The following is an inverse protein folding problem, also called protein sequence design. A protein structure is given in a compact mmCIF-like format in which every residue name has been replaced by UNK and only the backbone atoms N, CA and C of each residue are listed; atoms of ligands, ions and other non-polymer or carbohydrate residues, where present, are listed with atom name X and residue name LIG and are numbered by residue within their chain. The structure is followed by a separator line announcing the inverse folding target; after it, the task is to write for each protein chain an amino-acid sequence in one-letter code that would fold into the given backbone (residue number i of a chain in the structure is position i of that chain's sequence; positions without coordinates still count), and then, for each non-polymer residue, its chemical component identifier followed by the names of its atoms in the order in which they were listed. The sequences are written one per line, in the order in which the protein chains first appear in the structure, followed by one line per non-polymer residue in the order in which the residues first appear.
data_IF_095170389471
#
_entry.id   IF_095170389471
#
_cell.length_a   1.000
_cell.length_b   1.000
_cell.length_c   1.000
_cell.angle_alpha   90.00
_cell.angle_beta   90.00
_cell.angle_gamma   90.00
#
_symmetry.space_group_name_H-M   'P 1'
#
loop_
_entity.id
_entity.type
_entity.pdbx_description
1 polymer ?
#
# COMPACT_ATOMS: atom_id res chain seq x y z
N UNK A 1 14.39 -11.78 -8.03
CA UNK A 1 14.34 -12.37 -6.61
C UNK A 1 12.84 -13.57 -7.20
N UNK A 2 13.13 -14.78 -6.63
CA UNK A 2 12.35 -15.61 -7.01
C UNK A 2 11.85 -16.28 -5.47
N UNK A 3 10.43 -16.38 -5.15
CA UNK A 3 10.06 -17.35 -3.79
C UNK A 3 9.01 -18.20 -4.04
N UNK A 4 9.47 -19.61 -3.56
CA UNK A 4 7.96 -20.31 -3.39
C UNK A 4 7.88 -20.89 -2.34
N UNK A 5 7.37 -21.67 -2.13
CA UNK A 5 6.57 -22.39 -1.07
C UNK A 5 5.67 -21.84 -0.03
N UNK A 6 5.17 -20.76 -1.07
CA UNK A 6 4.62 -19.25 -0.21
C UNK A 6 2.92 -19.35 -0.31
N UNK A 7 2.55 -19.95 0.91
CA UNK A 7 1.37 -19.54 1.75
C UNK A 7 0.12 -18.49 1.44
N UNK A 8 -0.69 -18.01 1.34
CA UNK A 8 -1.68 -16.61 1.12
C UNK A 8 -1.36 -16.20 2.41
N UNK A 9 -1.19 -16.80 3.57
CA UNK A 9 -0.71 -16.05 4.53
C UNK A 9 0.73 -15.25 5.19
N UNK A 10 1.68 -15.45 3.96
CA UNK A 10 2.90 -15.31 4.09
C UNK A 10 3.30 -14.70 3.07
N UNK A 11 1.95 -13.79 2.24
CA UNK A 11 2.22 -12.66 1.66
C UNK A 11 1.97 -11.46 2.85
N UNK A 12 1.53 -11.60 3.47
CA UNK A 12 1.67 -10.87 4.67
C UNK A 12 3.40 -9.87 4.99
N UNK A 13 4.12 -11.42 5.30
CA UNK A 13 5.54 -11.25 5.75
C UNK A 13 6.20 -10.27 4.19
N UNK A 14 5.75 -10.59 3.21
CA UNK A 14 6.43 -10.18 2.06
C UNK A 14 5.84 -8.92 1.62
N UNK A 15 5.03 -8.39 2.21
CA UNK A 15 4.37 -7.14 2.23
C UNK A 15 4.99 -6.25 3.00
N UNK A 16 5.35 -6.76 3.99
CA UNK A 16 5.95 -5.71 5.27
C UNK A 16 7.67 -5.67 5.16
N UNK A 17 8.15 -6.35 4.48
CA UNK A 17 9.19 -6.68 3.91
C UNK A 17 9.55 -5.89 2.38
N UNK A 18 8.82 -5.17 1.69
CA UNK A 18 8.56 -4.42 0.95
C UNK A 18 8.57 -2.85 1.44
N UNK A 19 7.55 -3.03 2.47
CA UNK A 19 7.35 -1.67 2.86
C UNK A 19 9.05 -1.04 3.65
N UNK A 20 9.41 -2.26 4.70
CA UNK A 20 10.73 -2.26 5.13
C UNK A 20 12.22 -2.34 4.44
N UNK A 21 11.74 -2.28 3.19
CA UNK A 21 13.39 -2.48 1.85
C UNK A 21 13.54 -0.51 1.46
N UNK A 22 11.75 -0.45 1.52
CA UNK A 22 11.58 1.10 1.34
C UNK A 22 11.48 1.76 1.78
N UNK A 23 11.65 1.78 3.49
CA UNK A 23 12.26 2.77 4.10
C UNK A 23 14.13 2.93 4.19
N UNK A 24 14.33 1.52 4.09
CA UNK A 24 16.20 1.53 4.26
C UNK A 24 16.64 2.16 2.86
N UNK A 25 16.09 2.27 2.15
CA UNK A 25 16.18 2.60 0.31
C UNK A 25 16.36 4.08 0.66
N UNK A 26 15.03 4.70 0.96
CA UNK A 26 14.45 6.06 0.95
C UNK A 26 15.54 6.95 1.55
N UNK A 27 15.60 5.95 3.35
CA UNK A 27 16.64 6.73 4.41
C UNK A 27 18.21 6.65 3.76
N UNK A 28 18.79 5.70 3.01
CA UNK A 28 20.05 5.78 2.41
C UNK A 28 20.44 6.38 1.10
N UNK A 29 19.21 7.00 0.35
CA UNK A 29 19.36 7.82 -0.71
C UNK A 29 18.87 9.49 -0.17
N UNK A 30 18.41 9.25 0.29
CA UNK A 30 17.43 10.63 0.80
C UNK A 30 16.71 11.33 -0.20
N UNK A 31 15.99 10.19 -1.14
CA UNK A 31 14.88 10.74 -1.77
C UNK A 31 13.89 9.60 -2.03
N UNK A 32 13.01 10.12 -2.02
CA UNK A 32 11.32 8.67 -2.68
C UNK A 32 11.75 8.75 -4.19
N UNK A 33 11.51 7.24 -4.77
CA UNK A 33 11.26 7.33 -6.18
C UNK A 33 9.65 6.80 -6.11
N UNK A 34 9.26 7.00 -7.38
CA UNK A 34 7.82 6.56 -7.30
C UNK A 34 8.16 4.87 -7.62
N UNK A 35 7.40 4.20 -7.07
CA UNK A 35 7.43 2.47 -7.46
C UNK A 35 6.32 2.40 -8.28
N UNK A 36 7.01 1.56 -9.58
CA UNK A 36 5.36 0.86 -10.52
C UNK A 36 5.51 -0.63 -10.04
N UNK A 37 4.71 -1.27 -9.61
CA UNK A 37 4.52 -2.96 -9.76
C UNK A 37 3.50 -3.19 -10.49
N UNK A 38 3.58 -3.90 -11.74
CA UNK A 38 3.19 -4.58 -12.44
C UNK A 38 3.17 -6.50 -11.97
N UNK A 39 1.85 -6.55 -11.50
CA UNK A 39 1.29 -7.79 -10.58
C UNK A 39 0.61 -8.82 -11.85
N UNK A 40 1.20 -9.97 -12.12
CA UNK A 40 0.21 -10.87 -13.62
C UNK A 40 0.25 -12.65 -12.68
N UNK A 41 -0.39 -12.68 -13.09
CA UNK A 41 -1.10 -14.15 -12.51
C UNK A 41 -2.36 -14.58 -12.98
N UNK A 42 -2.75 -16.03 -12.80
CA UNK A 42 -4.46 -16.49 -12.72
C UNK A 42 -5.03 -15.88 -12.52
N UNK A 43 -6.65 -16.00 -12.57
CA UNK A 43 -7.64 -16.16 -11.57
C UNK A 43 -7.33 -16.60 -10.15
N UNK A 44 -7.50 -16.03 -8.82
CA UNK A 44 -7.38 -16.78 -7.52
C UNK A 44 -5.72 -16.78 -7.03
N UNK A 45 -5.25 -16.80 -8.31
CA UNK A 45 -3.41 -16.41 -8.18
C UNK A 45 -3.23 -15.79 -6.91
N UNK A 46 -4.17 -14.53 -6.03
CA UNK A 46 -3.62 -13.67 -5.02
C UNK A 46 -3.31 -12.51 -5.51
N UNK A 47 -3.51 -11.74 -6.73
CA UNK A 47 -2.87 -10.87 -6.98
C UNK A 47 -3.74 -9.42 -6.01
N UNK A 48 -4.97 -9.41 -5.64
CA UNK A 48 -5.94 -8.51 -4.80
C UNK A 48 -5.16 -8.94 -3.34
N UNK A 49 -4.95 -9.93 -3.15
CA UNK A 49 -4.40 -10.25 -1.68
C UNK A 49 -3.36 -9.38 -1.62
N UNK A 50 -1.92 -9.82 -2.51
CA UNK A 50 -1.04 -8.81 -2.60
C UNK A 50 -1.11 -7.47 -2.22
N UNK A 51 -2.23 -7.08 -3.24
CA UNK A 51 -2.11 -5.21 -2.66
C UNK A 51 -3.15 -4.98 -1.32
N UNK A 52 -3.84 -5.94 -0.75
CA UNK A 52 -4.10 -5.63 -0.10
C UNK A 52 -3.39 -5.62 1.51
N UNK A 53 -2.28 -6.81 1.34
CA UNK A 53 -1.24 -6.77 1.98
C UNK A 53 -0.19 -5.98 2.01
N UNK A 54 0.22 -5.09 0.94
CA UNK A 54 1.34 -3.85 0.62
C UNK A 54 0.03 -2.84 1.67
N UNK A 55 -1.04 -2.60 1.29
CA UNK A 55 -1.78 -1.45 1.80
C UNK A 55 -1.74 -1.43 3.38
N UNK A 56 -1.93 -2.66 3.93
CA UNK A 56 -1.84 -2.85 5.60
C UNK A 56 -0.38 -2.33 5.56
N UNK A 57 0.41 -3.09 5.12
CA UNK A 57 1.60 -2.56 5.76
C UNK A 57 2.05 -1.04 5.75
N UNK A 58 1.64 -0.42 4.97
CA UNK A 58 1.18 0.94 4.59
C UNK A 58 0.50 1.39 5.49
N UNK A 59 -0.46 0.95 6.03
CA UNK A 59 -1.01 1.10 7.76
C UNK A 59 -2.60 1.64 7.20
N UNK A 60 -3.14 1.09 5.65
CA UNK A 60 -4.09 1.30 5.39
C UNK A 60 -5.03 -0.03 5.34
N UNK A 61 -6.30 0.10 6.11
CA UNK A 61 -7.56 -0.77 6.10
C UNK A 61 -7.57 -2.21 4.96
N UNK A 62 -7.47 -2.88 5.63
CA UNK A 62 -7.09 -4.18 4.15
C UNK A 62 -8.78 -4.29 3.57
N UNK A 63 -9.17 -4.55 4.94
CA UNK A 63 -11.00 -4.59 4.23
C UNK A 63 -11.82 -3.42 3.33
N UNK A 64 -11.13 -2.04 2.82
CA UNK A 64 -11.28 -0.94 2.46
C UNK A 64 -10.42 -1.23 0.83
N UNK A 65 -9.91 -2.50 0.70
CA UNK A 65 -8.31 -2.43 -0.30
C UNK A 65 -9.68 -3.73 -1.03
N UNK A 66 -10.15 -3.52 -1.98
CA UNK A 66 -11.08 -4.46 -3.00
C UNK A 66 -10.65 -4.27 -4.68
N UNK A 67 -10.75 -5.33 -4.82
CA UNK A 67 -10.30 -5.19 -6.66
C UNK A 67 -10.88 -4.19 -7.10
N UNK A 68 -10.06 -3.07 -8.01
CA UNK A 68 -11.20 -1.99 -8.45
C UNK A 68 -11.27 -2.51 -9.79
N UNK A 69 -11.80 -3.67 -10.16
CA UNK A 69 -11.81 -4.20 -11.45
C UNK A 69 -13.52 -3.10 -12.12
N UNK A 70 -13.68 -2.52 -11.50
CA UNK A 70 -15.21 -1.70 -12.50
C UNK A 70 -14.89 -0.16 -11.75
N UNK A 71 -14.03 0.39 -11.11
CA UNK A 71 -13.66 1.44 -10.76
C UNK A 71 -12.50 1.98 -11.75
N UNK A 72 -11.32 0.82 -12.29
CA UNK A 72 -10.06 1.21 -12.50
C UNK A 72 -9.02 1.65 -11.45
N UNK A 73 -9.52 2.22 -11.38
CA UNK A 73 -8.70 3.01 -10.17
C UNK A 73 -9.23 3.16 -8.71
N UNK A 74 -8.35 2.68 -7.36
CA UNK A 74 -8.46 3.57 -6.08
C UNK A 74 -7.10 3.87 -5.44
N UNK A 75 -7.28 4.94 -5.08
CA UNK A 75 -6.16 5.67 -4.07
C UNK A 75 -5.90 6.26 -2.73
N UNK A 76 -5.60 5.62 -2.15
CA UNK A 76 -5.16 5.28 -0.69
C UNK A 76 -4.47 6.47 0.12
N UNK A 77 -4.66 7.35 1.01
CA UNK A 77 -3.54 7.94 1.40
C UNK A 77 -3.25 7.08 2.52
N UNK A 78 -2.01 6.85 2.76
CA UNK A 78 -0.83 5.66 3.89
C UNK A 78 -0.69 7.25 4.89
N UNK A 79 -1.45 7.10 5.98
CA UNK A 79 -0.79 7.35 7.06
C UNK A 79 0.83 7.65 7.35
N UNK A 80 1.28 9.08 7.35
CA UNK A 80 2.92 9.39 7.65
C UNK A 80 3.07 8.71 9.18
N UNK A 81 4.01 8.61 9.59
CA UNK A 81 4.77 7.84 10.97
C UNK A 81 4.54 9.09 11.75
N UNK A 82 4.12 9.73 11.52
CA UNK A 82 4.02 10.67 12.31
C UNK A 82 2.50 11.16 12.62
N UNK A 83 2.19 11.43 14.15
CA UNK A 83 0.74 12.28 14.61
C UNK A 83 0.83 13.61 14.07
N UNK A 84 -0.70 13.77 13.70
CA UNK A 84 -0.36 15.42 13.71
C UNK A 84 -0.15 15.99 14.82
N UNK A 85 0.72 16.97 14.22
CA UNK A 85 0.71 18.17 15.89
C UNK A 85 -0.76 18.29 16.17
N UNK A 86 -0.08 17.97 17.84
CA UNK A 86 -1.98 17.93 18.61
C UNK A 86 -2.50 19.61 18.42
N UNK A 87 -2.31 20.29 17.85
CA UNK A 87 -3.07 21.95 17.17
C UNK A 87 -3.67 21.94 15.60
N UNK A 88 -3.64 20.85 15.02
CA UNK A 88 -4.28 20.93 13.70
C UNK A 88 -6.13 20.36 14.22
N UNK A 89 -6.47 21.47 14.56
CA UNK A 89 -7.99 21.88 14.81
C UNK A 89 -8.69 21.33 13.49
N UNK A 90 -9.04 20.43 13.62
CA UNK A 90 -10.20 19.62 12.47
C UNK A 90 -11.34 21.30 12.31
N UNK A 91 -11.54 21.34 11.17
CA UNK A 91 -12.82 22.22 10.75
C UNK A 91 -13.83 21.69 11.19
N UNK A 92 -14.78 22.14 11.84
CA UNK A 92 -15.79 21.48 12.18
C UNK A 92 -16.92 21.12 11.48
N UNK A 93 -17.96 20.64 11.19
CA UNK A 93 -18.58 20.69 10.30
C UNK A 93 -19.95 21.81 10.05
N UNK A 94 -19.67 22.53 9.48
CA UNK A 94 -20.55 23.74 9.20
C UNK A 94 -21.83 23.31 9.17
N UNK A 95 -22.91 23.41 10.37
CA UNK A 95 -24.20 23.58 10.43
C UNK A 95 -24.23 25.06 10.09
N UNK A 96 -24.94 25.40 8.98
CA UNK A 96 -25.56 26.48 8.44
C UNK A 96 -26.97 26.45 8.69
N UNK A 97 -27.42 26.98 10.02
CA UNK A 97 -28.95 27.04 10.40
C UNK A 97 -29.30 29.02 10.37
N UNK A 98 -30.41 29.10 10.03
CA UNK A 98 -30.40 30.16 9.57
C UNK A 98 -30.60 31.34 11.08
N UNK A 99 -30.64 32.46 10.23
CA UNK A 99 -30.59 34.02 11.56
C UNK A 99 -31.86 34.39 11.45
N UNK A 100 -32.07 34.60 12.87
CA UNK A 100 -33.25 35.94 13.09
C UNK A 100 -32.42 36.70 14.33
N UNK A 101 -32.99 37.89 14.34
CA UNK A 101 -32.38 39.15 15.01
C UNK A 101 -32.94 39.07 16.42
N UNK A 102 -31.98 40.40 17.36
CA UNK A 102 -31.85 40.20 18.69
C UNK A 102 -32.87 41.91 18.99
N UNK A 103 -32.98 42.45 20.25
CA UNK A 103 -31.85 42.87 21.30
C UNK A 103 -32.69 42.65 22.70
N UNK A 104 -32.03 43.05 23.63
CA UNK A 104 -32.18 44.05 24.58
C UNK A 104 -30.90 44.19 25.74
N UNK A 105 -30.03 45.37 25.71
CA UNK A 105 -29.60 45.91 27.17
C UNK A 105 -28.74 45.55 28.13
N UNK A 106 -27.82 46.61 28.46
CA UNK A 106 -27.20 47.38 29.80
C UNK A 106 -26.12 46.69 30.54
N UNK A 107 -24.88 47.98 30.02
CA UNK A 107 -23.86 47.94 31.13
C UNK A 107 -23.72 48.68 32.32
N UNK A 108 -22.82 48.59 33.53
CA UNK A 108 -21.91 49.09 32.62
C UNK A 108 -20.51 48.36 33.89
N UNK A 109 -18.95 48.96 33.02
CA UNK A 109 -17.98 49.06 34.07
C UNK A 109 -17.40 49.12 35.43
N UNK A 110 -16.81 48.10 35.36
CA UNK A 110 -15.77 48.86 36.67
C UNK A 110 -14.16 48.39 36.73
N UNK A 111 -13.11 49.11 36.20
CA UNK A 111 -12.01 48.77 36.36
C UNK A 111 -11.44 48.95 37.68
N UNK A 112 -10.36 48.92 37.99
CA UNK A 112 -8.99 47.93 38.64
C UNK A 112 -8.69 47.85 40.17
N UNK A 113 -8.30 46.71 40.82
CA UNK A 113 -7.11 47.44 41.76
C UNK A 113 -6.07 46.07 41.58
N UNK A 114 -4.79 46.27 41.92
CA UNK A 114 -3.99 45.39 41.77
C UNK A 114 -3.36 44.87 43.14
N UNK A 115 -3.38 43.46 43.06
CA UNK A 115 -2.54 43.19 44.46
C UNK A 115 -1.62 41.96 44.16
N UNK A 116 -0.02 41.97 44.31
CA UNK A 116 0.79 41.36 45.17
C UNK A 116 1.46 40.28 43.59
N UNK A 117 2.38 41.08 43.66
CA UNK A 117 4.36 40.25 43.64
C UNK A 117 4.19 38.79 43.97
N UNK A 118 4.50 37.63 42.83
CA UNK A 118 4.88 37.10 43.87
C UNK A 118 6.82 36.67 43.14
N UNK A 119 7.30 37.05 43.97
CA UNK A 119 8.70 36.22 43.67
C UNK A 119 9.33 35.84 42.80
N UNK A 120 10.53 36.16 42.29
CA UNK A 120 11.86 35.65 41.12
C UNK A 120 11.92 34.64 41.57
N UNK A 121 11.74 33.35 41.41
CA UNK A 121 12.39 32.28 41.23
C UNK A 121 13.23 32.16 40.01
N UNK A 122 14.23 32.45 40.62
CA UNK A 122 15.73 32.36 39.80
C UNK A 122 15.87 31.24 38.73
N UNK A 123 16.36 31.46 37.72
CA UNK A 123 16.10 30.47 36.35
C UNK A 123 17.36 29.30 36.31
N UNK A 124 17.17 28.14 35.96
CA UNK A 124 18.20 27.11 36.11
C UNK A 124 19.11 27.31 34.71
N UNK A 125 20.39 27.41 35.49
CA UNK A 125 21.91 27.37 34.09
C UNK A 125 20.89 27.20 33.02
N UNK A 126 21.51 27.52 31.86
CA UNK A 126 21.29 27.09 30.53
C UNK A 126 22.57 26.22 30.44
N UNK A 127 20.92 24.60 30.06
CA UNK A 127 22.11 23.85 29.65
C UNK A 127 22.01 24.20 27.54
N UNK A 128 23.20 24.90 27.09
CA UNK A 128 23.32 24.57 25.68
C UNK A 128 22.70 23.41 25.38
N UNK A 129 22.18 23.84 24.30
CA UNK A 129 21.25 23.43 23.52
C UNK A 129 22.11 22.28 22.99
N UNK A 130 21.63 20.54 22.59
CA UNK A 130 22.54 19.75 22.00
C UNK A 130 22.56 19.99 20.78
N UNK A 131 23.55 19.93 19.63
CA UNK A 131 24.01 20.23 18.64
C UNK A 131 22.72 19.67 17.54
N UNK A 132 22.15 20.53 17.09
CA UNK A 132 20.94 20.32 16.10
C UNK A 132 20.89 18.65 15.54
N UNK A 133 19.60 18.26 16.27
CA UNK A 133 19.33 16.81 16.26
C UNK A 133 18.73 16.69 14.96
N UNK A 134 19.68 16.34 13.87
CA UNK A 134 19.63 15.72 12.80
C UNK A 134 17.86 15.18 12.54
N UNK A 135 16.81 15.64 12.38
CA UNK A 135 15.59 14.46 12.79
C UNK A 135 15.97 13.06 12.21
N UNK A 136 15.92 12.00 12.77
CA UNK A 136 15.75 11.16 12.30
C UNK A 136 15.00 10.69 11.21
N UNK A 137 15.61 10.32 9.56
CA UNK A 137 14.95 10.19 8.49
C UNK A 137 13.54 9.89 8.60
N UNK A 138 12.42 10.79 8.52
CA UNK A 138 10.81 10.63 8.87
C UNK A 138 10.48 9.47 7.88
N UNK A 139 11.00 8.75 8.63
CA UNK A 139 10.01 7.08 7.97
C UNK A 139 9.19 7.09 7.54
N UNK A 140 8.99 7.12 6.07
CA UNK A 140 7.70 7.12 4.57
C UNK A 140 7.44 5.66 4.17
N UNK A 141 6.73 5.23 4.66
CA UNK A 141 5.68 4.30 3.87
C UNK A 141 5.08 5.19 2.92
N UNK A 142 4.92 4.73 1.56
CA UNK A 142 4.22 5.48 0.73
C UNK A 142 3.45 6.58 0.65
N UNK A 143 3.56 7.31 0.19
CA UNK A 143 2.50 8.57 0.97
C UNK A 143 1.06 8.38 0.51
N UNK A 144 0.55 8.02 -1.12
CA UNK A 144 -0.26 7.13 -1.66
C UNK A 144 0.12 5.58 -1.79
N UNK A 145 -1.09 5.19 -2.22
CA UNK A 145 -0.85 3.64 -2.88
C UNK A 145 -2.27 3.55 -3.78
N UNK A 146 -1.84 3.81 -5.10
CA UNK A 146 -2.89 3.49 -6.24
C UNK A 146 -2.63 2.32 -6.74
N UNK A 147 -3.84 1.32 -6.39
CA UNK A 147 -4.52 0.17 -6.90
C UNK A 147 -5.04 0.47 -8.17
N UNK A 148 -4.92 -0.16 -9.25
CA UNK A 148 -5.44 -0.53 -10.82
C UNK A 148 -5.74 -2.15 -10.82
N UNK A 149 -6.59 -1.92 -11.59
CA UNK A 149 -6.82 -3.42 -12.18
C UNK A 149 -6.98 -3.62 -14.14
N UNK A 150 -6.55 -3.50 -14.46
CA UNK A 150 -6.52 -3.50 -16.73
C UNK A 150 -7.23 -4.46 -16.53
N UNK A 151 -7.68 -5.52 -15.83
CA UNK A 151 -8.99 -6.56 -16.71
C UNK A 151 -9.94 -6.32 -17.44
N UNK A 152 -10.30 -4.97 -17.12
CA UNK A 152 -11.47 -4.18 -18.03
C UNK A 152 -11.51 -2.91 -18.91
N UNK A 153 -9.83 -2.89 -18.58
CA UNK A 153 -9.68 -2.30 -19.82
C UNK A 153 -9.78 -2.61 -21.11
N UNK A 154 -9.73 -1.78 -22.34
CA UNK A 154 -10.45 -2.06 -23.58
C UNK A 154 -9.18 -2.11 -24.57
N UNK A 155 -8.21 -1.09 -24.56
CA UNK A 155 -7.33 -0.87 -25.80
C UNK A 155 -6.73 0.54 -24.58
N UNK A 156 -5.18 0.40 -25.51
CA UNK A 156 -4.19 1.57 -24.25
C UNK A 156 -4.94 3.22 -24.59
N UNK A 157 -5.61 3.46 -25.41
CA UNK A 157 -6.07 4.87 -25.61
C UNK A 157 -7.04 4.84 -24.14
N UNK A 158 -7.73 4.08 -23.75
CA UNK A 158 -8.36 4.07 -22.10
C UNK A 158 -7.25 4.25 -21.30
N UNK A 159 -6.09 3.64 -20.65
CA UNK A 159 -4.62 4.02 -20.19
C UNK A 159 -4.79 5.61 -19.81
N UNK A 160 -4.24 5.97 -21.58
CA UNK A 160 -3.82 7.45 -21.60
C UNK A 160 -5.01 8.41 -21.29
N UNK A 161 -6.06 8.02 -21.48
CA UNK A 161 -7.26 8.99 -21.19
C UNK A 161 -7.61 9.30 -19.93
N UNK A 162 -7.30 8.05 -19.20
CA UNK A 162 -7.24 8.44 -17.56
C UNK A 162 -6.48 9.58 -16.85
N UNK A 163 -5.21 9.59 -17.73
CA UNK A 163 -4.22 10.23 -17.13
C UNK A 163 -3.46 9.50 -16.12
N UNK A 164 -3.55 8.08 -15.98
CA UNK A 164 -2.46 7.33 -15.45
C UNK A 164 -1.45 7.19 -15.33
N UNK A 165 -0.36 7.59 -16.66
CA UNK A 165 1.27 8.11 -16.38
C UNK A 165 1.44 8.84 -14.96
N UNK A 166 0.29 9.75 -14.94
CA UNK A 166 0.94 10.75 -14.03
C UNK A 166 0.76 9.98 -12.55
N UNK A 167 0.50 9.26 -12.12
CA UNK A 167 0.69 8.40 -11.07
C UNK A 167 1.96 7.38 -10.58
N UNK A 168 2.40 6.89 -12.08
CA UNK A 168 4.04 6.67 -11.60
C UNK A 168 5.06 7.34 -11.80
N UNK A 169 4.61 8.61 -11.90
CA UNK A 169 5.89 9.77 -12.11
C UNK A 169 6.08 10.44 -10.45
N UNK A 170 4.52 10.45 -9.78
CA UNK A 170 4.59 10.96 -8.56
C UNK A 170 5.97 10.38 -7.04
N UNK A 171 6.79 11.29 -6.90
CA UNK A 171 7.61 10.60 -5.81
C UNK A 171 7.49 10.38 -4.72
N UNK A 172 7.62 8.84 -4.74
CA UNK A 172 7.33 8.73 -2.55
C UNK A 172 6.02 8.17 -2.86
N UNK A 173 4.88 7.55 -4.47
CA UNK A 173 3.90 7.31 -4.78
C UNK A 173 4.21 5.79 -5.24
N UNK A 174 3.23 4.87 -4.80
CA UNK A 174 3.44 3.25 -4.91
C UNK A 174 2.25 3.14 -5.64
N UNK A 175 2.17 2.85 -6.96
CA UNK A 175 1.34 2.06 -8.23
C UNK A 175 1.26 1.07 -8.41
N UNK A 176 0.36 -0.16 -7.91
CA UNK A 176 0.44 -1.52 -8.03
C UNK A 176 -1.16 -1.49 -8.92
N UNK A 177 -0.24 -2.55 -10.08
CA UNK A 177 -1.35 -2.58 -11.61
C UNK A 177 -1.88 -4.34 -11.56
N UNK A 178 -3.00 -4.76 -11.57
CA UNK A 178 -3.75 -6.23 -11.35
C UNK A 178 -3.33 -6.40 -12.61
N UNK A 179 -3.07 -7.41 -13.21
CA UNK A 179 -2.90 -7.87 -15.17
C UNK A 179 -2.46 -6.73 -15.48
N UNK A 180 -1.14 -6.21 -15.37
CA UNK A 180 -0.39 -5.52 -16.23
C UNK A 180 0.09 -5.88 -17.52
N UNK A 181 0.31 -7.00 -17.45
CA UNK A 181 1.02 -8.16 -18.95
C UNK A 181 -0.67 -7.19 -19.87
N UNK A 182 -1.35 -7.54 -20.12
CA UNK A 182 -2.49 -6.78 -20.81
C UNK A 182 -2.01 -5.57 -21.91
N UNK A 183 -1.16 -5.08 -21.45
CA UNK A 183 -0.47 -3.67 -21.71
C UNK A 183 0.58 -3.30 -21.30
N UNK A 184 1.94 -4.65 -21.99
CA UNK A 184 3.05 -4.52 -21.44
C UNK A 184 4.10 -3.43 -21.87
N UNK A 185 3.58 -2.48 -22.85
CA UNK A 185 3.73 -1.44 -23.53
C UNK A 185 3.76 -0.38 -23.70
N UNK A 186 2.48 0.00 -22.52
CA UNK A 186 1.90 0.93 -22.03
C UNK A 186 2.87 1.11 -20.24
N UNK A 187 2.99 0.24 -19.67
CA UNK A 187 4.07 0.17 -18.32
C UNK A 187 5.42 0.96 -18.41
N UNK A 188 5.84 1.81 -17.79
CA UNK A 188 6.73 2.58 -17.27
C UNK A 188 7.91 1.81 -17.40
N UNK A 189 9.01 1.77 -18.24
CA UNK A 189 10.23 1.02 -18.25
C UNK A 189 10.99 0.35 -17.25
N UNK A 190 10.57 1.32 -16.12
CA UNK A 190 11.01 1.12 -14.62
C UNK A 190 9.82 0.42 -13.66
N UNK A 191 9.34 -0.05 -14.74
CA UNK A 191 7.92 -1.35 -13.50
C UNK A 191 9.28 -2.50 -13.31
N UNK A 192 9.10 -2.57 -11.56
CA UNK A 192 8.65 -4.19 -10.94
C UNK A 192 7.97 -5.30 -11.24
N UNK A 193 8.64 -6.05 -11.90
CA UNK A 193 6.74 -6.95 -12.38
C UNK A 193 7.32 -8.03 -11.59
N UNK A 194 5.76 -8.49 -10.91
CA UNK A 194 5.54 -9.29 -10.07
C UNK A 194 4.85 -10.76 -10.53
N UNK A 195 5.07 -11.79 -10.58
CA UNK A 195 4.42 -12.99 -11.28
C UNK A 195 3.87 -14.06 -10.09
N UNK A 196 2.56 -14.11 -10.12
CA UNK A 196 2.03 -15.00 -8.94
C UNK A 196 2.11 -15.79 -9.33
N UNK A 197 2.32 -17.31 -8.88
CA UNK A 197 1.58 -18.55 -9.67
C UNK A 197 1.35 -19.54 -8.68
N UNK A 198 -0.03 -20.17 -8.56
CA UNK A 198 -0.48 -21.04 -8.27
C UNK A 198 0.34 -22.53 -8.28
N UNK A 199 0.99 -23.41 -7.32
CA UNK A 199 1.67 -24.21 -7.76
C UNK A 199 0.64 -25.21 -7.54
N UNK A 200 0.56 -26.00 -8.40
CA UNK A 200 -0.40 -27.39 -8.47
C UNK A 200 0.23 -28.34 -7.20
N UNK A 201 -0.70 -28.53 -5.82
CA UNK A 201 -0.16 -29.67 -5.10
C UNK A 201 -0.76 -30.60 -5.69
N UNK A 202 0.04 -31.80 -5.86
CA UNK A 202 0.12 -33.02 -6.25
C UNK A 202 -1.07 -33.72 -5.80
N UNK A 203 -1.59 -33.40 -4.28
CA UNK A 203 -3.19 -34.02 -4.51
C UNK A 203 -4.52 -33.20 -5.44
N UNK A 204 -4.14 -32.41 -6.03
CA UNK A 204 -5.17 -32.22 -6.86
C UNK A 204 -5.43 -32.74 -8.37
N UNK A 205 -4.49 -33.75 -8.70
CA UNK A 205 -4.00 -34.32 -9.87
C UNK A 205 -5.28 -35.85 -9.53
N UNK A 206 -5.56 -36.44 -8.26
CA UNK A 206 -6.63 -37.05 -7.90
C UNK A 206 -8.56 -37.18 -8.83
N UNK A 207 -8.52 -35.27 -8.36
CA UNK A 207 -9.59 -35.13 -9.21
C UNK A 207 -10.22 -34.82 -10.62
N UNK A 208 -8.95 -34.01 -11.18
CA UNK A 208 -9.19 -34.14 -12.21
C UNK A 208 -9.17 -35.13 -13.05
N UNK A 209 -8.49 -36.18 -12.96
CA UNK A 209 -8.60 -37.66 -13.75
C UNK A 209 -10.12 -38.76 -13.51
N UNK A 210 -10.72 -38.02 -12.67
CA UNK A 210 -12.63 -38.68 -12.71
C UNK A 210 -13.58 -37.67 -13.03
N UNK A 211 -12.97 -36.50 -13.91
CA UNK A 211 -14.36 -35.65 -14.59
C UNK A 211 -14.48 -36.06 -16.00
N UNK A 212 -13.41 -37.12 -16.88
CA UNK A 212 -13.55 -37.37 -18.02
C UNK A 212 -14.58 -38.24 -18.26
N UNK A 213 -15.19 -39.21 -17.30
CA UNK A 213 -15.79 -40.50 -17.47
C UNK A 213 -17.43 -40.24 -17.60
N UNK A 214 -17.45 -38.63 -17.43
CA UNK A 214 -19.42 -38.28 -17.37
C UNK A 214 -19.89 -37.32 -18.02
N UNK A 215 -19.74 -37.13 -19.55
CA UNK A 215 -20.11 -36.04 -20.47
C UNK A 215 -21.45 -36.28 -21.27
N UNK A 216 -22.10 -36.70 -20.15
CA UNK A 216 -23.91 -36.58 -20.28
C UNK A 216 -24.73 -35.82 -20.07
N UNK A 217 -24.95 -34.67 -20.31
CA UNK A 217 -26.27 -33.86 -20.02
C UNK A 217 -25.83 -33.04 -18.25
N UNK A 218 -25.78 -31.77 -18.83
CA UNK A 218 -26.24 -30.78 -17.95
C UNK A 218 -25.53 -29.12 -18.57
N UNK A 219 -26.75 -28.36 -19.15
CA UNK A 219 -26.36 -27.08 -19.33
C UNK A 219 -26.44 -26.10 -18.24
N UNK A 220 -25.56 -25.89 -17.58
CA UNK A 220 -25.68 -24.59 -16.69
C UNK A 220 -24.05 -23.72 -16.53
N UNK A 221 -24.14 -22.64 -16.27
CA UNK A 221 -22.77 -21.67 -16.26
C UNK A 221 -22.17 -21.81 -15.07
N UNK A 222 -20.85 -21.94 -15.39
CA UNK A 222 -19.84 -22.10 -14.19
C UNK A 222 -20.04 -20.98 -13.23
N UNK A 223 -20.90 -19.99 -12.77
CA UNK A 223 -20.64 -19.20 -12.22
C UNK A 223 -20.82 -19.28 -10.39
N UNK A 224 -20.87 -20.62 -9.57
CA UNK A 224 -21.30 -21.04 -8.60
C UNK A 224 -20.91 -22.31 -8.09
N UNK A 225 -19.86 -22.09 -8.72
CA UNK A 225 -18.74 -23.30 -7.84
C UNK A 225 -18.38 -22.26 -6.83
N UNK A 226 -18.37 -22.99 -5.52
CA UNK A 226 -17.73 -22.59 -4.87
C UNK A 226 -16.15 -22.50 -4.63
N UNK A 227 -14.89 -21.65 -4.94
CA UNK A 227 -13.82 -21.70 -4.63
C UNK A 227 -13.69 -22.44 -3.44
N UNK A 228 -12.53 -23.75 -3.83
CA UNK A 228 -12.18 -24.64 -3.05
C UNK A 228 -11.21 -23.83 -2.43
N UNK A 229 -11.10 -23.78 -0.59
CA UNK A 229 -10.26 -23.04 0.02
C UNK A 229 -9.16 -23.55 -0.53
N UNK A 230 -8.03 -22.05 -0.59
CA UNK A 230 -7.06 -21.61 -1.07
C UNK A 230 -5.71 -21.92 -0.69
N UNK A 231 -5.87 -23.23 -0.52
CA UNK A 231 -4.55 -24.22 0.08
C UNK A 231 -3.31 -24.52 -0.81
N UNK A 232 -3.34 -23.73 -2.12
CA UNK A 232 -2.22 -23.81 -3.16
C UNK A 232 -0.78 -23.18 -2.66
N UNK A 233 -0.05 -23.44 -2.52
CA UNK A 233 1.40 -22.78 -2.72
C UNK A 233 1.52 -21.83 -3.53
N UNK A 234 2.15 -20.46 -3.44
CA UNK A 234 2.43 -20.07 -4.59
C UNK A 234 4.14 -19.93 -4.54
N UNK A 235 4.56 -19.72 -5.96
CA UNK A 235 5.45 -18.77 -6.29
C UNK A 235 5.54 -17.41 -6.86
N UNK A 236 6.54 -16.82 -6.19
CA UNK A 236 6.04 -15.11 -6.44
C UNK A 236 7.57 -15.19 -7.20
N UNK A 237 7.50 -14.40 -8.47
CA UNK A 237 8.69 -13.92 -9.53
C UNK A 237 8.36 -12.40 -9.57
N UNK A 238 9.82 -11.43 -8.65
CA UNK A 238 10.05 -10.43 -9.05
C UNK A 238 10.88 -10.18 -10.38
N UNK A 239 10.49 -9.58 -11.29
CA UNK A 239 11.75 -9.19 -12.60
C UNK A 239 12.17 -7.23 -12.68
N UNK A 240 13.12 -7.13 -12.23
CA UNK A 240 13.91 -5.72 -11.70
C UNK A 240 13.62 -4.97 -13.06
N UNK A 241 13.52 -4.32 -13.62
CA UNK A 241 13.80 -3.28 -14.91
C UNK A 241 15.04 -2.86 -14.85
N UNK A 242 15.32 -1.84 -13.58
CA UNK A 242 16.35 -1.60 -13.38
C UNK A 242 17.33 -1.85 -12.29
N UNK A 243 18.86 -1.06 -12.32
CA UNK A 243 19.97 -1.71 -11.32
C UNK A 243 19.52 -0.74 -9.72
N UNK A 244 18.43 0.26 -10.04
CA UNK A 244 18.11 0.76 -8.85
C UNK A 244 17.00 -0.28 -8.05
N UNK A 245 15.97 -1.05 -8.79
CA UNK A 245 15.42 -2.14 -8.17
C UNK A 245 15.93 -3.71 -8.02
N UNK A 246 17.48 -3.82 -8.38
CA UNK A 246 18.20 -4.67 -7.77
C UNK A 246 18.65 -4.70 -6.23
N UNK A 247 19.16 -3.07 -5.92
CA UNK A 247 19.08 -3.38 -4.95
C UNK A 247 17.86 -2.89 -4.02
N UNK A 248 17.14 -2.52 -4.15
CA UNK A 248 15.72 -2.41 -3.79
C UNK A 248 15.37 -3.84 -3.08
N UNK A 249 15.16 -4.59 -4.27
CA UNK A 249 15.07 -6.01 -4.05
C UNK A 249 16.07 -7.04 -3.20
N UNK A 250 17.21 -6.81 -3.20
CA UNK A 250 17.98 -7.03 -2.38
C UNK A 250 17.90 -6.83 -0.73
N UNK A 251 17.53 -5.69 -0.68
CA UNK A 251 16.73 -4.58 0.44
C UNK A 251 15.76 -6.16 1.24
N UNK A 252 14.23 -6.10 0.18
CA UNK A 252 13.60 -6.86 0.49
C UNK A 252 13.86 -8.26 1.01
N UNK A 253 15.42 -8.69 0.29
CA UNK A 253 15.53 -10.51 0.53
C UNK A 253 15.82 -9.95 2.26
N UNK A 254 17.12 -9.23 2.33
CA UNK A 254 17.42 -8.96 3.78
C UNK A 254 16.16 -8.73 4.91
N UNK A 255 15.30 -8.51 4.36
CA UNK A 255 14.07 -8.13 5.60
C UNK A 255 13.44 -9.16 5.61
N UNK A 256 13.36 -10.09 4.52
CA UNK A 256 12.72 -11.61 4.63
C UNK A 256 13.21 -12.49 5.42
N UNK A 257 14.77 -12.03 5.53
CA UNK A 257 15.67 -13.14 6.14
C UNK A 257 15.27 -12.76 7.44
N UNK A 258 15.60 -11.58 8.19
CA UNK A 258 15.38 -10.98 9.21
C UNK A 258 13.76 -11.38 9.77
N UNK A 259 13.26 -11.27 9.19
CA UNK A 259 11.62 -11.80 9.52
C UNK A 259 11.39 -13.04 9.92
N UNK A 260 12.57 -13.91 9.29
CA UNK A 260 12.21 -15.89 9.40
C UNK A 260 11.63 -16.16 8.59
N UNK A 261 11.21 -15.29 7.44
CA UNK A 261 10.03 -15.99 6.59
C UNK A 261 10.73 -17.61 6.28
N UNK A 262 9.27 -17.83 6.21
CA UNK A 262 9.26 -19.64 5.75
C UNK A 262 9.15 -20.43 4.55
N UNK A 263 9.05 -19.18 3.42
CA UNK A 263 9.37 -19.83 2.23
C UNK A 263 10.89 -19.62 1.83
N UNK A 264 11.15 -20.05 0.92
CA UNK A 264 12.22 -20.17 -0.03
C UNK A 264 12.22 -19.46 -1.09
N UNK A 265 13.90 -18.66 -0.70
CA UNK A 265 14.47 -17.49 -1.31
C UNK A 265 15.01 -18.07 -2.22
N UNK A 266 15.52 -17.71 -3.36
CA UNK A 266 16.25 -17.83 -4.41
C UNK A 266 16.55 -16.53 -5.62
N UNK A 267 18.11 -16.41 -5.40
CA UNK A 267 18.28 -15.43 -6.18
C UNK A 267 18.93 -16.06 -7.73
N UNK A 268 18.57 -15.10 -8.67
CA UNK A 268 19.01 -15.12 -10.00
C UNK A 268 20.32 -14.48 -9.84
#
# INVERSE_FOLDING_TARGET
MHLSDIGIEQIAQLADALIAAERCVVAAQQSASPRCFGIVGTLGAGKTKFCQEIARACGVDSSEVTSPTFTLLKSYTCPSDHPPPANAAQPSPDHSLSAQQPPKAQQPLRTPQPLNTPQRVSAPPSFSAPPSFCAPPSFCAPRRLHHLDWYRINDEDEIWELGLDELWEAPGEWTLIEWADRFEDAMPTDTIWVHIQISDSPANHHHANHHHANRSLAKGSPADEPLAPDDGLREITFRPASPVHDEFLREVQTQLSVAGFTGTIRTS
#
